data_IF_543422465005
#
_entry.id   IF_543422465005
#
_cell.length_a   1.000
_cell.length_b   1.000
_cell.length_c   1.000
_cell.angle_alpha   90.00
_cell.angle_beta   90.00
_cell.angle_gamma   90.00
#
_symmetry.space_group_name_H-M   'P 1'
#
loop_
_entity.id
_entity.type
_entity.pdbx_description
1 polymer ?
#
# COMPACT_ATOMS: atom_id res chain seq x y z
N UNK A 1 15.53 17.24 47.61
CA UNK A 1 16.44 16.70 46.42
C UNK A 1 15.77 15.69 46.15
N UNK A 2 15.25 14.67 46.93
CA UNK A 2 14.42 13.50 45.67
C UNK A 2 13.13 13.75 44.96
N UNK A 3 12.58 15.04 45.48
CA UNK A 3 10.84 15.26 44.74
C UNK A 3 11.42 16.17 43.38
N UNK A 4 12.51 16.89 43.46
CA UNK A 4 13.16 17.87 42.37
C UNK A 4 13.46 17.03 41.12
N UNK A 5 14.43 15.61 41.43
CA UNK A 5 14.75 14.70 40.46
C UNK A 5 13.98 13.95 39.72
N UNK A 6 12.63 13.49 40.03
CA UNK A 6 11.03 12.92 40.04
C UNK A 6 10.34 13.71 39.14
N UNK A 7 10.60 15.19 39.28
CA UNK A 7 9.48 16.52 38.42
C UNK A 7 10.66 16.21 37.19
N UNK A 8 12.08 16.58 37.30
CA UNK A 8 12.86 16.91 36.26
C UNK A 8 12.30 15.18 34.95
N UNK A 9 12.87 14.29 35.70
CA UNK A 9 12.45 13.17 34.73
C UNK A 9 11.02 12.79 34.66
N UNK A 10 10.05 13.04 34.81
CA UNK A 10 8.68 13.08 33.91
C UNK A 10 8.97 14.56 33.36
N UNK A 11 9.02 15.25 33.64
CA UNK A 11 9.39 16.83 32.25
C UNK A 11 10.04 16.52 30.90
N UNK A 12 11.27 15.52 31.32
CA UNK A 12 12.08 15.10 30.04
C UNK A 12 11.52 13.99 29.10
N UNK A 13 10.79 12.95 29.78
CA UNK A 13 9.91 12.16 29.38
C UNK A 13 9.01 12.45 28.53
N UNK A 14 8.59 13.90 28.89
CA UNK A 14 7.26 14.26 28.62
C UNK A 14 7.48 15.09 27.30
N UNK A 15 8.42 15.64 27.14
CA UNK A 15 9.57 16.23 25.92
C UNK A 15 9.68 15.56 25.01
N UNK A 16 10.53 14.31 25.15
CA UNK A 16 10.99 13.38 24.56
C UNK A 16 9.57 12.95 23.49
N UNK A 17 8.76 12.26 24.25
CA UNK A 17 7.65 11.93 23.35
C UNK A 17 6.85 12.81 22.44
N UNK A 18 6.72 14.36 23.12
CA UNK A 18 6.11 14.74 22.32
C UNK A 18 7.41 15.34 20.97
N UNK A 19 8.66 15.07 20.83
CA UNK A 19 9.24 15.49 19.74
C UNK A 19 8.94 14.61 19.15
N UNK A 20 9.13 13.46 18.99
CA UNK A 20 9.24 11.99 18.43
C UNK A 20 7.84 12.14 17.51
N UNK A 21 6.30 12.38 18.15
CA UNK A 21 5.32 12.75 17.47
C UNK A 21 5.33 13.41 16.28
N UNK A 22 5.66 14.68 16.55
CA UNK A 22 5.82 16.06 15.49
C UNK A 22 6.67 15.55 14.53
N UNK A 23 7.84 14.95 14.72
CA UNK A 23 8.32 14.07 14.15
C UNK A 23 7.95 13.25 12.80
N UNK A 24 7.39 12.07 13.65
CA UNK A 24 6.10 11.44 13.34
C UNK A 24 5.55 12.15 11.83
N UNK A 25 4.70 12.75 12.87
CA UNK A 25 3.64 13.99 11.94
C UNK A 25 4.16 14.35 10.71
N UNK A 26 5.51 15.18 10.81
CA UNK A 26 6.25 15.44 9.56
C UNK A 26 6.62 14.92 8.58
N UNK A 27 7.30 13.77 9.19
CA UNK A 27 7.31 12.45 7.76
C UNK A 27 6.26 12.01 6.81
N UNK A 28 5.05 11.77 7.33
CA UNK A 28 3.91 11.30 7.16
C UNK A 28 3.00 12.48 6.58
N UNK A 29 3.56 13.55 6.60
CA UNK A 29 2.70 15.07 6.03
C UNK A 29 3.29 14.98 4.52
N UNK A 30 5.20 15.05 4.88
CA UNK A 30 5.84 15.15 3.45
C UNK A 30 6.12 13.78 2.37
N UNK A 31 5.72 12.76 3.43
CA UNK A 31 5.97 11.57 2.16
C UNK A 31 4.63 11.48 1.54
N UNK A 32 3.21 12.19 1.93
CA UNK A 32 1.52 12.15 1.50
C UNK A 32 1.52 13.23 0.64
N UNK A 33 2.62 14.16 0.61
CA UNK A 33 2.65 15.47 -0.21
C UNK A 33 2.25 15.70 -1.73
N UNK A 34 2.13 16.12 -2.72
CA UNK A 34 1.87 16.06 -4.25
C UNK A 34 3.53 15.95 -4.86
N UNK A 35 4.15 16.62 -3.96
CA UNK A 35 5.45 16.35 -4.02
C UNK A 35 6.29 15.00 -4.67
N UNK A 36 5.57 14.09 -4.27
CA UNK A 36 5.87 12.63 -4.86
C UNK A 36 4.79 11.94 -5.36
N UNK A 37 3.95 12.73 -5.79
CA UNK A 37 2.73 12.22 -7.44
C UNK A 37 2.64 10.98 -6.51
N UNK A 38 1.91 10.77 -4.99
CA UNK A 38 1.60 9.54 -4.76
C UNK A 38 2.55 8.58 -4.26
N UNK A 39 3.90 8.92 -4.62
CA UNK A 39 4.68 7.47 -4.02
C UNK A 39 5.05 6.36 -5.06
N UNK A 40 4.16 6.61 -6.52
CA UNK A 40 3.95 5.57 -7.43
C UNK A 40 4.92 5.50 -8.55
N UNK A 41 5.42 5.07 -9.85
CA UNK A 41 6.51 5.07 -10.61
C UNK A 41 6.76 5.89 -11.37
N UNK A 42 5.40 6.02 -12.18
CA UNK A 42 4.97 7.30 -12.88
C UNK A 42 6.04 8.88 -12.15
N UNK A 43 6.49 9.95 -13.20
CA UNK A 43 7.58 10.93 -12.39
C UNK A 43 8.44 10.61 -11.27
N UNK A 44 8.79 9.27 -11.35
CA UNK A 44 10.12 9.38 -10.64
C UNK A 44 9.56 9.39 -8.66
N UNK A 45 8.28 9.16 -8.73
CA UNK A 45 7.74 9.05 -7.53
C UNK A 45 7.80 8.13 -6.20
N UNK A 46 8.00 7.55 -6.01
CA UNK A 46 8.94 6.43 -5.44
C UNK A 46 10.30 6.44 -5.02
N UNK A 47 10.84 6.56 -6.04
CA UNK A 47 12.88 7.06 -6.09
C UNK A 47 12.41 8.38 -5.35
N UNK A 48 11.84 9.01 -5.72
CA UNK A 48 12.17 10.69 -4.59
C UNK A 48 11.61 10.38 -3.64
N UNK A 49 10.86 9.65 -3.02
CA UNK A 49 10.11 9.69 -1.54
C UNK A 49 11.29 8.34 -1.13
N UNK A 50 12.05 7.45 -1.31
CA UNK A 50 13.62 6.73 -0.54
C UNK A 50 14.49 7.47 -0.85
N UNK A 51 14.63 8.58 -2.01
CA UNK A 51 16.04 9.39 -1.25
C UNK A 51 15.76 10.55 -0.45
N UNK A 52 14.67 10.75 -0.36
CA UNK A 52 14.04 11.38 1.08
C UNK A 52 14.14 10.82 1.99
N UNK A 53 13.69 9.47 2.13
CA UNK A 53 13.73 8.82 3.15
C UNK A 53 14.88 8.40 3.97
N UNK A 54 16.15 7.55 2.84
CA UNK A 54 17.58 7.85 3.49
C UNK A 54 17.98 8.51 4.10
N UNK A 55 17.45 10.02 3.68
CA UNK A 55 18.03 11.49 4.22
C UNK A 55 17.45 11.29 5.54
N UNK A 56 16.66 10.92 5.94
CA UNK A 56 15.76 10.98 7.08
C UNK A 56 16.23 10.01 8.22
N UNK A 57 16.82 8.75 7.60
CA UNK A 57 17.41 7.56 8.17
C UNK A 57 19.18 8.42 8.97
N UNK A 58 19.56 8.87 7.99
CA UNK A 58 21.38 9.85 7.88
C UNK A 58 20.40 10.48 8.96
N UNK A 59 19.84 11.68 9.01
CA UNK A 59 19.33 12.38 10.42
C UNK A 59 19.06 11.93 11.57
N UNK A 60 18.44 11.17 11.42
CA UNK A 60 18.13 9.98 12.63
C UNK A 60 19.71 9.33 13.35
N UNK A 61 20.65 9.38 12.65
CA UNK A 61 21.78 9.15 13.46
C UNK A 61 22.20 7.71 13.02
N UNK A 62 21.64 7.02 12.32
CA UNK A 62 22.07 5.54 11.78
C UNK A 62 23.02 5.22 11.89
N UNK A 63 23.97 4.04 11.98
CA UNK A 63 25.29 3.56 11.66
C UNK A 63 25.37 3.64 10.26
N UNK A 64 24.79 3.11 9.47
CA UNK A 64 24.46 3.00 7.89
C UNK A 64 23.36 3.04 7.35
N UNK A 65 23.03 3.41 5.72
CA UNK A 65 22.30 3.65 4.95
C UNK A 65 22.26 3.16 3.62
N UNK A 66 21.25 2.16 3.39
CA UNK A 66 22.13 1.73 1.94
C UNK A 66 20.74 1.50 1.19
N UNK A 67 20.70 1.86 -0.23
CA UNK A 67 19.70 2.15 -1.13
C UNK A 67 19.92 0.50 -1.94
N UNK A 68 19.44 -0.38 -1.84
CA UNK A 68 19.26 -1.72 -2.62
C UNK A 68 18.31 -1.45 -3.92
N UNK A 69 19.34 -1.50 -5.24
CA UNK A 69 18.06 -1.59 -6.08
C UNK A 69 17.75 -3.27 -6.92
N UNK A 70 16.58 -2.65 -6.96
CA UNK A 70 16.24 -3.77 -8.33
C UNK A 70 14.84 -3.28 -9.21
N UNK A 71 14.64 -3.91 -9.89
CA UNK A 71 13.90 -3.45 -11.52
C UNK A 71 13.12 -4.51 -11.65
N UNK A 72 11.52 -3.54 -11.86
CA UNK A 72 10.24 -4.06 -12.59
C UNK A 72 9.74 -3.33 -13.65
N UNK A 73 9.08 -4.26 -14.31
CA UNK A 73 8.03 -3.61 -15.28
C UNK A 73 6.81 -3.44 -15.15
N UNK A 74 6.77 -1.96 -14.98
CA UNK A 74 5.05 -1.08 -14.90
C UNK A 74 4.32 -0.17 -16.06
N UNK A 75 2.97 -0.76 -16.02
CA UNK A 75 1.97 0.12 -16.38
C UNK A 75 1.75 1.10 -15.60
N UNK A 76 1.46 2.26 -16.20
CA UNK A 76 1.58 3.64 -15.33
C UNK A 76 0.55 4.60 -16.37
N UNK A 77 -0.13 5.24 -15.63
CA UNK A 77 -0.93 6.32 -16.65
C UNK A 77 -0.95 7.71 -16.05
N UNK A 78 0.20 7.99 -16.44
CA UNK A 78 0.85 9.54 -16.61
C UNK A 78 0.23 10.61 -17.26
N UNK A 79 -0.38 10.11 -18.60
CA UNK A 79 -0.43 11.17 -19.47
C UNK A 79 -2.45 11.42 -19.50
N UNK A 80 -2.87 11.72 -20.38
CA UNK A 80 -4.17 11.78 -20.12
C UNK A 80 -5.37 10.64 -19.92
N UNK A 81 -6.17 11.35 -18.99
CA UNK A 81 -7.18 10.32 -18.32
C UNK A 81 -8.58 10.97 -18.68
N UNK A 82 -9.14 11.35 -19.91
CA UNK A 82 -10.85 11.82 -20.03
C UNK A 82 -11.17 10.88 -20.79
N UNK A 83 -12.21 10.69 -19.90
CA UNK A 83 -13.51 10.09 -19.94
C UNK A 83 -14.90 10.77 -19.66
N UNK A 84 -15.97 10.33 -20.62
CA UNK A 84 -16.99 11.06 -20.53
C UNK A 84 -18.00 10.17 -21.06
N UNK A 85 -19.47 10.17 -20.12
CA UNK A 85 -20.91 9.37 -21.05
C UNK A 85 -21.35 10.27 -20.99
N UNK A 86 -22.43 10.16 -21.94
CA UNK A 86 -23.35 10.90 -22.61
C UNK A 86 -22.99 12.73 -22.57
N UNK A 87 -21.91 12.79 -22.81
CA UNK A 87 -20.96 14.17 -22.98
C UNK A 87 -20.62 15.16 -21.63
N UNK A 88 -21.21 14.01 -20.24
CA UNK A 88 -20.90 14.07 -18.72
C UNK A 88 -19.33 14.09 -18.45
N UNK A 89 -18.25 14.37 -18.74
CA UNK A 89 -16.81 14.20 -17.34
C UNK A 89 -17.00 13.39 -16.35
N UNK A 90 -16.21 12.31 -16.64
CA UNK A 90 -15.98 11.98 -15.03
C UNK A 90 -14.28 12.13 -14.65
N UNK A 91 -14.25 12.01 -13.36
CA UNK A 91 -12.93 12.57 -12.43
C UNK A 91 -12.38 11.23 -12.08
N UNK A 92 -11.53 11.51 -12.48
CA UNK A 92 -9.97 10.32 -12.08
C UNK A 92 -10.12 10.24 -10.92
N UNK A 93 -9.97 8.66 -10.33
CA UNK A 93 -9.91 8.50 -8.79
C UNK A 93 -11.37 8.35 -8.29
N UNK A 94 -12.02 9.25 -8.49
CA UNK A 94 -13.05 9.65 -8.15
C UNK A 94 -14.63 8.61 -8.50
N UNK A 95 -14.80 9.05 -9.74
CA UNK A 95 -15.61 8.53 -10.78
C UNK A 95 -15.51 7.07 -11.36
N UNK A 96 -14.10 7.15 -11.65
CA UNK A 96 -13.40 5.86 -12.67
C UNK A 96 -11.40 5.55 -11.59
N UNK A 97 -11.28 4.54 -12.07
CA UNK A 97 -9.93 4.32 -12.25
C UNK A 97 -9.88 3.39 -13.27
N UNK A 98 -8.16 2.46 -13.76
CA UNK A 98 -8.13 2.26 -14.53
C UNK A 98 -7.48 0.53 -13.40
N UNK A 99 -7.68 -0.75 -14.79
CA UNK A 99 -7.07 -1.76 -14.17
C UNK A 99 -5.79 -1.37 -14.42
N UNK A 100 -4.98 -2.27 -13.48
CA UNK A 100 -3.61 -2.37 -13.47
C UNK A 100 -2.58 -2.52 -14.80
N UNK A 101 -3.38 -3.61 -15.40
CA UNK A 101 -2.76 -3.91 -16.70
C UNK A 101 -2.98 -3.23 -18.11
N UNK A 102 -4.00 -2.59 -17.87
CA UNK A 102 -4.99 -1.86 -19.08
C UNK A 102 -3.78 -1.06 -20.12
N UNK A 103 -4.03 -1.33 -21.40
CA UNK A 103 -3.57 0.09 -22.60
C UNK A 103 -4.67 1.32 -21.97
N UNK A 104 -4.02 2.02 -22.84
CA UNK A 104 -4.69 3.49 -22.73
C UNK A 104 -6.20 3.35 -24.00
N UNK A 105 -6.42 3.92 -23.89
CA UNK A 105 -7.95 3.64 -24.75
C UNK A 105 -8.55 5.67 -25.69
N UNK A 106 -8.64 5.13 -26.72
CA UNK A 106 -8.97 6.19 -27.42
C UNK A 106 -10.19 6.13 -28.47
N UNK A 107 -11.27 6.78 -28.39
CA UNK A 107 -12.40 6.28 -29.32
C UNK A 107 -13.68 7.23 -28.54
N UNK A 108 -14.68 7.27 -29.64
CA UNK A 108 -16.20 6.95 -29.01
C UNK A 108 -16.84 5.77 -29.22
N UNK A 109 -16.95 4.53 -28.33
CA UNK A 109 -17.77 3.54 -27.96
C UNK A 109 -19.60 3.85 -27.39
N UNK A 110 -20.35 2.71 -28.56
CA UNK A 110 -21.40 2.78 -27.52
C UNK A 110 -21.18 1.40 -26.50
N UNK A 111 -22.26 1.90 -25.47
CA UNK A 111 -22.38 0.86 -24.48
C UNK A 111 -22.98 -0.43 -24.81
N UNK A 112 -22.46 -1.65 -24.01
CA UNK A 112 -23.38 -2.80 -24.03
C UNK A 112 -23.30 -3.79 -22.69
N UNK A 113 -24.71 -3.67 -21.72
CA UNK A 113 -25.05 -3.70 -20.75
C UNK A 113 -24.98 -5.30 -20.34
N UNK A 114 -24.54 -6.21 -19.46
CA UNK A 114 -24.63 -7.55 -19.24
C UNK A 114 -26.19 -7.49 -18.32
N UNK A 115 -27.06 -8.41 -18.85
CA UNK A 115 -28.30 -8.64 -18.21
C UNK A 115 -28.08 -9.92 -17.17
N UNK A 116 -27.31 -9.33 -16.23
CA UNK A 116 -27.14 -10.35 -14.79
C UNK A 116 -28.16 -11.18 -14.50
N UNK A 117 -29.34 -10.77 -14.79
CA UNK A 117 -30.93 -11.58 -14.35
C UNK A 117 -30.99 -12.65 -15.37
N UNK A 118 -30.56 -12.32 -16.16
CA UNK A 118 -31.08 -13.53 -17.92
C UNK A 118 -29.67 -13.53 -18.52
N UNK A 119 -28.34 -13.69 -17.88
CA UNK A 119 -27.46 -14.29 -18.14
C UNK A 119 -27.32 -15.48 -18.93
N UNK A 120 -26.83 -15.19 -20.22
CA UNK A 120 -26.69 -16.43 -20.86
C UNK A 120 -25.31 -16.13 -22.01
N UNK A 121 -24.31 -16.97 -21.64
CA UNK A 121 -23.15 -16.74 -22.12
C UNK A 121 -23.10 -16.95 -23.67
N UNK A 122 -23.49 -17.95 -24.10
CA UNK A 122 -24.21 -18.08 -25.99
C UNK A 122 -24.84 -16.38 -26.71
N UNK A 123 -25.55 -16.59 -26.23
CA UNK A 123 -26.45 -14.87 -26.63
C UNK A 123 -25.30 -13.76 -26.18
N UNK A 124 -24.65 -13.23 -25.37
CA UNK A 124 -23.89 -12.47 -25.19
C UNK A 124 -23.07 -12.37 -26.09
N UNK A 125 -22.52 -13.51 -26.94
CA UNK A 125 -21.14 -13.28 -27.09
C UNK A 125 -21.79 -13.11 -28.99
N UNK A 126 -23.12 -14.02 -29.28
CA UNK A 126 -23.60 -13.43 -30.44
C UNK A 126 -24.24 -12.55 -30.45
N UNK A 127 -24.76 -11.53 -29.92
CA UNK A 127 -25.38 -10.31 -29.97
C UNK A 127 -23.98 -9.04 -29.89
N UNK A 128 -22.55 -9.66 -29.51
CA UNK A 128 -21.38 -8.61 -29.50
C UNK A 128 -20.98 -9.05 -31.13
N UNK A 129 -20.90 -10.14 -31.54
CA UNK A 129 -20.80 -10.41 -32.67
C UNK A 129 -21.25 -9.40 -34.39
N UNK A 130 -22.64 -9.00 -33.73
CA UNK A 130 -23.36 -8.40 -34.95
C UNK A 130 -22.85 -6.97 -34.86
N UNK A 131 -22.75 -6.24 -36.38
CA UNK A 131 -22.25 -4.90 -36.66
C UNK A 131 -22.71 -3.70 -35.57
N UNK A 132 -23.73 -3.87 -35.44
CA UNK A 132 -23.90 -2.62 -34.54
C UNK A 132 -23.49 -2.35 -33.05
N UNK A 133 -23.37 -3.86 -32.49
CA UNK A 133 -22.24 -4.07 -31.01
C UNK A 133 -20.72 -4.02 -31.37
N UNK A 134 -20.23 -4.15 -32.36
CA UNK A 134 -18.80 -4.41 -32.53
C UNK A 134 -18.19 -3.37 -32.52
N UNK A 135 -17.20 -3.47 -31.40
CA UNK A 135 -16.20 -2.61 -31.06
C UNK A 135 -17.16 -2.07 -29.78
N UNK A 136 -18.45 -2.13 -28.72
CA UNK A 136 -18.86 -1.62 -27.73
C UNK A 136 -17.58 -1.92 -26.51
N UNK A 137 -18.03 -1.25 -25.58
CA UNK A 137 -17.35 -1.38 -24.62
C UNK A 137 -18.42 -2.24 -23.59
N UNK A 138 -18.55 -3.19 -22.69
CA UNK A 138 -18.92 -3.96 -22.03
C UNK A 138 -18.87 -3.28 -20.71
N UNK A 139 -20.50 -3.24 -19.98
CA UNK A 139 -20.75 -2.75 -18.62
C UNK A 139 -21.05 -4.08 -18.16
N UNK A 140 -20.50 -4.26 -17.02
CA UNK A 140 -21.09 -5.06 -15.86
C UNK A 140 -20.36 -4.91 -14.70
N UNK A 141 -20.89 -5.90 -13.60
CA UNK A 141 -20.60 -5.74 -11.93
C UNK A 141 -19.47 -6.10 -12.19
N UNK A 142 -18.45 -5.95 -10.76
CA UNK A 142 -17.31 -6.61 -10.98
C UNK A 142 -17.55 -8.24 -10.57
N UNK A 143 -18.60 -8.58 -9.08
CA UNK A 143 -18.49 -9.61 -8.68
C UNK A 143 -19.46 -10.50 -9.25
N UNK A 144 -20.00 -9.86 -10.31
CA UNK A 144 -21.01 -10.56 -11.25
C UNK A 144 -19.65 -11.85 -12.31
N UNK A 145 -18.83 -10.54 -12.75
CA UNK A 145 -17.79 -10.74 -13.60
C UNK A 145 -16.77 -11.92 -12.93
N UNK A 146 -16.87 -11.67 -11.77
CA UNK A 146 -15.79 -12.54 -10.75
C UNK A 146 -16.20 -13.93 -11.13
N UNK A 147 -17.53 -14.37 -10.48
CA UNK A 147 -18.22 -15.47 -10.59
C UNK A 147 -18.48 -15.98 -11.94
N UNK A 148 -18.39 -15.69 -13.21
CA UNK A 148 -18.23 -16.01 -14.68
C UNK A 148 -17.11 -15.74 -15.27
N UNK A 149 -15.89 -16.05 -14.62
CA UNK A 149 -14.37 -15.82 -14.93
C UNK A 149 -13.92 -16.27 -16.47
N UNK A 150 -14.26 -16.99 -16.53
CA UNK A 150 -14.16 -17.70 -17.93
C UNK A 150 -14.57 -17.05 -19.38
N UNK A 151 -15.66 -16.52 -19.33
CA UNK A 151 -16.48 -15.61 -20.07
C UNK A 151 -15.66 -14.45 -20.37
N UNK A 152 -15.72 -13.67 -18.84
CA UNK A 152 -15.46 -12.60 -18.51
C UNK A 152 -13.57 -12.40 -19.12
N UNK A 153 -12.91 -13.91 -19.40
CA UNK A 153 -11.44 -13.65 -19.89
C UNK A 153 -11.43 -14.02 -21.46
N UNK A 154 -12.67 -14.42 -21.95
CA UNK A 154 -13.22 -14.69 -23.54
C UNK A 154 -13.34 -12.76 -23.62
N UNK A 155 -13.76 -12.13 -22.80
CA UNK A 155 -14.45 -10.46 -23.43
C UNK A 155 -13.20 -9.85 -22.98
N UNK A 156 -11.84 -10.34 -22.47
CA UNK A 156 -10.87 -9.11 -22.38
C UNK A 156 -9.92 -9.74 -23.60
N UNK A 157 -9.61 -10.39 -24.22
CA UNK A 157 -9.45 -11.64 -25.69
C UNK A 157 -9.75 -10.56 -26.58
N UNK A 158 -9.26 -10.27 -27.95
CA UNK A 158 -8.81 -9.79 -29.10
C UNK A 158 -9.57 -10.80 -30.08
N UNK A 159 -9.16 -12.00 -30.15
CA UNK A 159 -9.47 -13.52 -30.29
C UNK A 159 -10.91 -13.82 -29.79
N UNK A 160 -10.89 -13.89 -28.37
CA UNK A 160 -12.70 -14.09 -27.97
C UNK A 160 -13.46 -13.78 -28.36
N UNK A 161 -13.55 -11.88 -28.38
CA UNK A 161 -14.71 -11.29 -28.46
C UNK A 161 -14.54 -9.78 -29.41
N UNK A 162 -15.21 -9.14 -30.36
CA UNK A 162 -15.53 -8.19 -31.19
C UNK A 162 -15.11 -6.87 -30.05
N UNK A 163 -15.77 -6.95 -29.04
CA UNK A 163 -15.92 -5.89 -27.96
C UNK A 163 -14.66 -4.89 -27.74
N UNK A 164 -14.75 -3.62 -27.74
CA UNK A 164 -13.62 -2.74 -27.76
C UNK A 164 -12.96 -2.65 -26.11
N UNK A 165 -13.30 -3.13 -25.14
CA UNK A 165 -13.05 -2.95 -23.94
C UNK A 165 -13.94 -3.14 -22.90
N UNK A 166 -14.25 -3.02 -21.13
CA UNK A 166 -14.81 -3.06 -20.31
C UNK A 166 -14.93 -2.42 -19.18
N UNK A 167 -15.70 -2.65 -18.90
CA UNK A 167 -16.44 -1.49 -17.98
C UNK A 167 -16.72 -1.98 -16.92
N UNK A 168 -16.12 -2.02 -15.45
CA UNK A 168 -16.76 -2.74 -13.95
C UNK A 168 -17.09 -2.01 -13.25
N UNK A 169 -18.59 -2.09 -12.96
CA UNK A 169 -19.14 -1.25 -12.17
C UNK A 169 -18.53 -1.90 -10.64
N UNK A 170 -18.44 -1.36 -9.60
CA UNK A 170 -17.87 -0.98 -8.14
C UNK A 170 -18.37 -0.44 -7.29
N UNK A 171 -18.74 -0.96 -6.43
CA UNK A 171 -19.28 -0.40 -4.80
C UNK A 171 -18.72 0.87 -4.05
N UNK A 172 -19.17 1.49 -3.61
CA UNK A 172 -18.33 2.75 -3.31
C UNK A 172 -17.59 2.28 -2.11
N UNK A 173 -16.66 2.77 -1.63
CA UNK A 173 -16.28 4.08 -2.38
C UNK A 173 -14.79 3.49 -3.20
N UNK A 174 -15.35 3.80 -4.45
CA UNK A 174 -14.11 3.43 -5.79
C UNK A 174 -12.69 3.60 -5.36
N UNK A 175 -12.13 2.17 -5.48
CA UNK A 175 -10.38 1.99 -4.97
C UNK A 175 -10.07 2.00 -6.36
N UNK A 176 -8.84 2.26 -5.94
CA UNK A 176 -7.42 2.02 -7.06
C UNK A 176 -6.74 1.03 -6.27
N UNK A 177 -7.01 -0.15 -6.79
CA UNK A 177 -6.79 -1.42 -6.27
C UNK A 177 -4.95 -1.98 -6.41
N UNK A 178 -4.69 -1.08 -7.23
CA UNK A 178 -3.10 -1.84 -7.68
C UNK A 178 -2.33 -1.04 -8.58
N UNK A 179 -1.39 0.05 -8.39
CA UNK A 179 -0.85 0.53 -9.30
C UNK A 179 0.00 -0.10 -10.18
N UNK A 180 0.28 -1.23 -10.26
CA UNK A 180 1.02 -1.97 -11.16
C UNK A 180 0.73 -2.79 -12.03
N UNK A 181 1.10 -3.19 -13.07
CA UNK A 181 0.60 -4.21 -14.14
C UNK A 181 2.17 -4.56 -14.58
N UNK A 182 2.77 -5.20 -14.76
CA UNK A 182 4.02 -6.28 -15.23
C UNK A 182 3.84 -6.55 -16.64
N UNK A 183 2.63 -5.88 -17.42
CA UNK A 183 2.61 -6.18 -18.41
C UNK A 183 1.05 -5.17 -19.10
N UNK A 184 1.04 -4.96 -20.53
CA UNK A 184 -0.09 -4.67 -20.83
C UNK A 184 -0.99 -5.64 -21.76
N UNK A 185 -2.84 -5.51 -21.05
CA UNK A 185 -3.26 -6.40 -21.79
C UNK A 185 -3.69 -5.70 -23.11
N UNK A 186 -4.80 -6.71 -23.99
CA UNK A 186 -5.02 -6.65 -25.18
C UNK A 186 -5.77 -5.37 -25.19
N UNK A 187 -6.72 -5.30 -24.10
CA UNK A 187 -8.05 -4.47 -23.69
C UNK A 187 -8.07 -3.28 -22.89
N UNK A 188 -8.69 -2.36 -23.29
CA UNK A 188 -8.76 -1.49 -22.09
C UNK A 188 -10.23 -1.76 -21.09
N UNK A 189 -9.06 -1.98 -19.58
CA UNK A 189 -10.02 -2.00 -18.40
C UNK A 189 -10.48 -1.13 -17.52
N UNK A 190 -11.72 -0.55 -17.42
CA UNK A 190 -12.02 0.19 -16.54
C UNK A 190 -12.95 0.14 -15.23
N UNK A 191 -12.41 0.59 -14.06
CA UNK A 191 -13.45 0.56 -13.04
C UNK A 191 -14.15 2.00 -12.46
N UNK A 192 -15.42 2.11 -12.38
CA UNK A 192 -16.28 2.97 -12.42
C UNK A 192 -17.32 2.81 -11.07
N UNK A 193 -17.48 4.14 -10.31
CA UNK A 193 -18.30 3.87 -9.30
C UNK A 193 -19.89 3.32 -9.00
N UNK A 194 -20.61 2.70 -9.02
CA UNK A 194 -22.05 2.38 -8.49
C UNK A 194 -23.05 3.33 -9.48
N UNK A 195 -22.49 5.00 -8.96
CA UNK A 195 -22.78 6.14 -9.81
C UNK A 195 -23.03 6.31 -10.97
N UNK A 196 -22.67 5.01 -11.82
CA UNK A 196 -22.26 5.03 -13.30
C UNK A 196 -23.65 5.19 -13.68
N UNK A 197 -24.13 5.24 -14.72
CA UNK A 197 -25.52 5.52 -15.39
C UNK A 197 -25.76 4.00 -16.01
N UNK A 198 -26.55 3.20 -15.65
CA UNK A 198 -27.15 2.44 -16.20
C UNK A 198 -27.88 2.30 -17.52
N UNK A 199 -28.34 3.49 -17.87
CA UNK A 199 -29.02 3.73 -19.17
C UNK A 199 -28.26 3.97 -20.41
N UNK A 200 -26.84 5.06 -19.71
CA UNK A 200 -25.98 5.41 -20.50
C UNK A 200 -25.44 4.99 -22.55
N UNK A 201 -25.85 5.65 -23.25
CA UNK A 201 -25.54 5.01 -24.53
C UNK A 201 -24.37 4.87 -24.95
N UNK A 202 -23.34 5.67 -24.51
CA UNK A 202 -21.84 6.42 -25.25
C UNK A 202 -21.25 6.58 -23.75
N UNK A 203 -20.20 6.38 -24.46
CA UNK A 203 -18.72 6.78 -24.37
C UNK A 203 -17.41 7.57 -24.47
N UNK A 204 -16.85 8.83 -24.37
CA UNK A 204 -15.49 8.69 -25.30
C UNK A 204 -14.51 8.89 -24.23
N UNK A 205 -13.46 8.26 -24.86
CA UNK A 205 -12.26 7.80 -23.60
C UNK A 205 -11.13 8.49 -24.51
N UNK A 206 -9.98 9.50 -24.11
CA UNK A 206 -8.58 9.66 -24.77
C UNK A 206 -7.79 9.44 -23.34
N UNK A 207 -7.72 8.21 -22.99
CA UNK A 207 -6.90 7.76 -21.54
C UNK A 207 -5.44 7.51 -22.49
N UNK A 208 -4.35 7.27 -21.82
CA UNK A 208 -2.85 7.51 -22.03
C UNK A 208 -2.31 6.22 -21.05
N UNK A 209 -1.92 5.23 -21.38
CA UNK A 209 -0.42 4.64 -20.41
C UNK A 209 0.94 4.62 -21.28
N UNK A 210 1.08 4.50 -19.92
CA UNK A 210 3.21 4.25 -20.64
C UNK A 210 3.54 3.23 -19.07
N UNK A 211 4.09 2.15 -20.15
CA UNK A 211 4.41 0.91 -19.97
C UNK A 211 6.20 1.41 -19.55
N UNK A 212 6.61 1.15 -18.47
CA UNK A 212 7.98 1.50 -18.01
C UNK A 212 8.85 0.39 -18.01
N UNK A 213 9.68 -0.30 -18.51
CA UNK A 213 10.33 -1.56 -18.81
C UNK A 213 11.40 -1.39 -17.97
N UNK A 214 11.73 -2.14 -17.09
CA UNK A 214 13.07 -2.08 -16.33
C UNK A 214 13.50 -1.33 -15.34
N UNK A 215 11.94 -0.65 -15.21
CA UNK A 215 11.98 0.43 -13.83
C UNK A 215 12.90 0.12 -12.85
N UNK A 216 14.02 0.99 -12.70
CA UNK A 216 14.52 0.94 -11.39
C UNK A 216 14.09 1.31 -10.42
N UNK A 217 13.70 0.74 -9.19
CA UNK A 217 13.77 0.86 -8.03
C UNK A 217 14.58 0.66 -6.91
N UNK A 218 13.90 0.82 -5.13
CA UNK A 218 15.51 0.50 -4.63
C UNK A 218 14.92 0.16 -3.14
N UNK A 219 14.80 -0.63 -2.09
CA UNK A 219 14.92 -0.85 -0.51
C UNK A 219 15.57 0.53 -0.29
N UNK A 220 15.12 1.33 1.33
CA UNK A 220 16.02 1.95 1.38
C UNK A 220 16.47 1.05 3.00
N UNK A 221 17.24 0.34 3.48
CA UNK A 221 17.69 0.18 4.61
C UNK A 221 18.64 0.80 5.69
N UNK A 222 18.10 1.18 7.05
CA UNK A 222 19.12 1.74 7.58
C UNK A 222 19.37 0.57 8.85
N UNK A 223 20.59 0.46 9.06
CA UNK A 223 21.40 -0.07 10.39
C UNK A 223 21.30 0.60 11.11
N UNK A 224 21.17 0.13 12.53
CA UNK A 224 21.57 0.71 14.26
C UNK A 224 22.24 -0.89 14.58
N UNK A 225 24.02 -0.27 14.61
CA UNK A 225 24.62 -1.71 15.56
C UNK A 225 24.20 -1.70 16.85
N UNK A 226 23.79 -2.78 17.04
CA UNK A 226 23.61 -3.33 18.76
C UNK A 226 25.22 -3.46 19.24
N UNK A 227 24.70 -4.03 20.63
CA UNK A 227 26.23 -4.77 21.37
C UNK A 227 26.77 -6.11 20.93
N UNK A 228 26.07 -6.89 20.30
CA UNK A 228 25.91 -8.24 19.84
C UNK A 228 25.60 -8.55 18.24
N UNK A 229 26.04 -8.81 17.75
CA UNK A 229 26.07 -8.79 16.13
C UNK A 229 26.24 -10.50 15.65
N UNK A 230 25.73 -11.43 16.59
CA UNK A 230 24.90 -12.30 16.27
C UNK A 230 23.40 -12.77 15.74
N UNK A 231 22.81 -11.49 16.10
CA UNK A 231 21.39 -11.46 15.89
C UNK A 231 21.25 -10.39 15.52
N UNK A 232 19.50 -9.77 14.66
CA UNK A 232 18.89 -9.33 14.66
C UNK A 232 17.02 -8.69 14.60
N UNK A 233 16.98 -7.19 14.74
CA UNK A 233 15.51 -7.62 14.73
C UNK A 233 15.26 -6.96 13.04
N UNK A 234 14.51 -7.13 12.53
CA UNK A 234 14.17 -6.40 11.04
C UNK A 234 12.74 -5.42 11.45
N UNK A 235 12.59 -3.90 11.06
CA UNK A 235 11.40 -3.09 11.32
C UNK A 235 11.35 -2.84 9.97
N UNK A 236 9.90 -3.38 9.28
CA UNK A 236 9.59 -2.53 8.18
C UNK A 236 8.25 -2.16 7.63
N UNK A 237 8.27 -1.86 6.74
CA UNK A 237 7.35 -0.86 6.34
C UNK A 237 7.36 -0.83 4.85
N UNK A 238 6.45 -0.61 4.01
CA UNK A 238 6.65 0.20 2.05
C UNK A 238 6.46 1.49 2.42
N UNK A 239 7.21 2.03 1.02
CA UNK A 239 6.95 3.56 1.13
C UNK A 239 6.52 3.81 -0.06
N UNK A 240 6.21 2.86 -1.20
CA UNK A 240 5.95 3.26 -2.65
C UNK A 240 4.61 3.25 -2.74
N UNK A 241 3.44 3.55 -3.35
CA UNK A 241 1.83 3.60 -3.02
C UNK A 241 1.73 3.92 -4.78
N UNK A 242 0.23 4.04 -4.58
CA UNK A 242 -0.52 3.38 -5.94
C UNK A 242 -0.26 4.82 -7.31
N UNK A 243 0.16 6.05 -6.55
CA UNK A 243 0.96 6.84 -7.79
C UNK A 243 -0.26 7.53 -8.24
N UNK A 244 -0.48 8.01 -9.66
CA UNK A 244 -1.21 9.14 -10.06
C UNK A 244 -2.62 8.51 -11.27
N UNK A 245 -3.10 9.51 -11.44
CA UNK A 245 -4.28 8.78 -12.84
C UNK A 245 -4.09 10.16 -13.61
N UNK A 246 -3.45 10.65 -14.53
CA UNK A 246 -3.54 11.52 -14.91
C UNK A 246 -2.12 12.29 -14.08
N UNK A 247 -2.10 14.12 -14.62
CA UNK A 247 -1.17 14.96 -14.04
C UNK A 247 -1.73 15.44 -12.78
N UNK A 248 -3.23 15.47 -12.37
CA UNK A 248 -3.59 15.91 -11.26
C UNK A 248 -3.99 15.06 -10.30
N UNK A 249 -4.55 14.25 -10.59
CA UNK A 249 -4.77 13.48 -9.86
C UNK A 249 -4.06 12.47 -8.87
N UNK A 250 -3.51 11.99 -7.72
CA UNK A 250 -2.53 11.49 -7.29
C UNK A 250 -3.69 10.57 -5.66
N UNK A 251 -2.96 9.61 -5.64
CA UNK A 251 -3.39 8.63 -4.25
C UNK A 251 -2.03 9.46 -3.23
N UNK A 252 -2.66 9.89 -2.20
CA UNK A 252 -1.42 10.26 -1.31
C UNK A 252 -0.77 9.24 -0.27
N UNK A 253 -1.57 8.53 0.36
CA UNK A 253 -1.30 7.45 0.79
C UNK A 253 -0.60 7.83 2.34
N UNK A 254 -1.45 8.74 3.03
CA UNK A 254 -1.26 9.46 4.27
C UNK A 254 -0.89 8.16 5.29
N UNK A 255 -2.23 7.79 5.37
CA UNK A 255 -2.19 5.84 6.10
C UNK A 255 -1.69 4.80 5.64
N UNK A 256 -1.76 4.75 4.27
CA UNK A 256 -1.27 3.54 3.59
C UNK A 256 0.25 4.31 2.66
N UNK A 257 1.16 4.28 3.05
CA UNK A 257 1.85 3.98 4.07
C UNK A 257 2.97 4.51 4.79
N UNK A 258 2.99 6.32 4.32
CA UNK A 258 3.21 7.07 4.40
C UNK A 258 3.53 6.84 6.42
N UNK A 259 2.32 6.23 6.90
CA UNK A 259 2.25 6.29 8.64
C UNK A 259 3.57 4.89 9.30
N UNK A 260 3.39 3.78 8.65
CA UNK A 260 3.98 2.98 8.94
C UNK A 260 5.14 3.14 8.26
N UNK A 261 5.94 3.50 7.37
CA UNK A 261 6.94 4.47 7.29
C UNK A 261 7.68 5.30 7.87
N UNK A 262 7.30 6.54 8.21
CA UNK A 262 7.25 7.35 9.46
C UNK A 262 7.68 6.69 10.77
N UNK A 263 7.02 5.74 11.30
CA UNK A 263 7.17 4.97 12.41
C UNK A 263 8.51 3.82 12.51
N UNK A 264 8.77 3.06 10.99
CA UNK A 264 9.98 2.61 11.31
C UNK A 264 11.45 3.78 10.91
N UNK A 265 10.83 5.16 10.74
CA UNK A 265 11.93 6.23 11.05
C UNK A 265 12.21 6.66 12.53
N UNK A 266 10.81 6.85 13.21
CA UNK A 266 11.33 7.25 14.44
C UNK A 266 11.86 6.27 15.22
N UNK A 267 11.82 4.81 15.07
CA UNK A 267 12.08 4.01 15.77
C UNK A 267 13.15 3.80 15.10
N UNK A 268 13.60 4.45 14.38
CA UNK A 268 15.47 3.74 14.17
C UNK A 268 16.07 5.07 14.85
N UNK A 269 15.51 6.42 15.08
CA UNK A 269 16.06 7.35 15.63
C UNK A 269 15.84 7.38 17.36
N UNK A 270 15.19 6.47 17.52
CA UNK A 270 15.00 5.93 19.00
C UNK A 270 16.57 5.38 19.37
N UNK A 271 16.46 4.02 18.59
CA UNK A 271 17.49 3.15 18.40
C UNK A 271 19.08 3.43 18.52
N UNK A 272 19.30 4.68 17.52
CA UNK A 272 20.68 5.50 17.28
C UNK A 272 20.71 6.51 18.64
N UNK A 273 19.99 6.57 19.74
CA UNK A 273 20.26 7.18 20.40
C UNK A 273 19.97 6.08 21.62
N UNK A 274 19.70 5.21 21.81
CA UNK A 274 19.66 4.39 23.00
C UNK A 274 20.13 2.73 22.49
N UNK A 275 21.37 2.56 22.55
CA UNK A 275 22.01 1.78 21.68
C UNK A 275 21.42 0.23 22.19
N UNK A 276 20.62 -0.64 21.27
CA UNK A 276 20.38 -1.96 21.93
C UNK A 276 20.99 -3.05 22.06
N UNK A 277 20.62 -4.21 22.07
CA UNK A 277 21.06 -5.50 22.58
C UNK A 277 22.20 -6.15 21.84
N UNK A 278 21.16 -5.95 19.93
CA UNK A 278 21.09 -6.44 18.99
C UNK A 278 21.22 -5.56 17.13
N UNK A 279 21.63 -6.15 16.37
CA UNK A 279 21.89 -5.27 15.70
C UNK A 279 19.90 -4.84 15.16
N UNK A 280 20.03 -3.83 14.67
CA UNK A 280 18.50 -3.41 14.09
C UNK A 280 18.33 -3.09 12.41
N UNK A 281 17.62 -3.50 12.03
CA UNK A 281 17.34 -3.23 10.34
C UNK A 281 16.22 -2.39 10.40
N UNK A 282 16.51 -1.21 9.82
CA UNK A 282 15.06 -0.76 9.63
C UNK A 282 14.74 -0.32 7.61
N UNK A 283 14.00 -1.55 7.39
CA UNK A 283 13.78 -1.37 5.76
C UNK A 283 12.96 -1.10 5.68
N UNK A 284 12.75 0.16 4.74
CA UNK A 284 11.51 0.80 3.79
C UNK A 284 11.97 0.06 2.48
N UNK A 285 10.48 -0.66 1.93
CA UNK A 285 10.41 -1.50 0.70
C UNK A 285 9.53 -0.30 0.22
N UNK A 286 10.04 -0.76 -1.29
CA UNK A 286 9.52 -0.08 -2.46
C UNK A 286 8.62 -1.38 -3.25
N UNK A 287 7.96 -1.02 -4.12
CA UNK A 287 7.11 -2.01 -4.59
C UNK A 287 6.34 -3.11 -3.75
N UNK A 288 5.82 -2.95 -2.73
CA UNK A 288 4.95 -3.82 -2.29
C UNK A 288 3.63 -3.44 -2.81
N UNK A 289 2.99 -2.09 -3.21
CA UNK A 289 1.67 -1.80 -4.12
C UNK A 289 2.06 -2.70 -5.55
N UNK A 290 2.90 -3.26 -5.77
CA UNK A 290 3.70 -4.10 -6.95
C UNK A 290 4.15 -5.45 -6.94
N UNK A 291 3.02 -6.49 -5.59
CA UNK A 291 3.10 -7.47 -6.11
C UNK A 291 4.03 -8.09 -4.62
N UNK A 292 4.87 -6.63 -3.45
CA UNK A 292 5.60 -7.17 -2.58
C UNK A 292 6.77 -7.61 -3.25
N UNK A 293 7.21 -7.20 -4.35
CA UNK A 293 8.41 -7.12 -5.28
C UNK A 293 9.50 -7.01 -4.29
N UNK A 294 9.41 -5.85 -3.79
CA UNK A 294 10.85 -5.09 -3.07
C UNK A 294 11.11 -6.08 -1.61
N UNK A 295 10.28 -6.61 -0.87
CA UNK A 295 10.22 -7.20 0.22
C UNK A 295 10.53 -9.00 -0.50
N UNK A 296 10.32 -8.99 -0.88
CA UNK A 296 10.72 -10.44 -2.24
C UNK A 296 12.20 -10.62 -2.53
N UNK A 297 12.34 -9.23 -3.19
CA UNK A 297 14.10 -8.70 -3.67
C UNK A 297 14.83 -8.79 -2.18
N UNK A 298 14.27 -8.28 -1.17
CA UNK A 298 15.29 -8.42 -0.07
C UNK A 298 15.46 -9.57 0.37
N UNK A 299 14.13 -10.14 1.11
CA UNK A 299 14.05 -11.91 1.50
C UNK A 299 15.22 -12.51 0.46
N UNK A 300 15.56 -12.61 -0.69
CA UNK A 300 16.37 -12.97 -1.42
C UNK A 300 17.87 -12.76 -1.39
N UNK A 301 18.05 -11.45 -1.23
CA UNK A 301 18.98 -10.84 -1.69
C UNK A 301 19.45 -9.48 0.01
N UNK A 302 19.14 -10.61 0.79
CA UNK A 302 18.88 -9.54 2.41
C UNK A 302 20.80 -9.12 3.08
N UNK A 303 20.28 -8.03 3.60
CA UNK A 303 21.60 -7.58 4.34
C UNK A 303 22.06 -7.89 5.62
N UNK A 304 21.48 -9.29 6.64
CA UNK A 304 21.83 -9.54 7.46
C UNK A 304 21.09 -11.10 6.58
N UNK A 305 21.31 -12.25 7.18
CA UNK A 305 21.34 -13.50 6.65
C UNK A 305 19.80 -13.73 7.68
N UNK A 306 18.75 -14.38 7.12
CA UNK A 306 17.35 -14.41 7.51
C UNK A 306 17.25 -15.43 8.85
N UNK A 307 18.25 -16.22 8.87
CA UNK A 307 18.58 -16.74 10.31
C UNK A 307 18.72 -16.30 11.43
N UNK A 308 19.52 -15.20 11.64
CA UNK A 308 19.78 -14.25 12.15
C UNK A 308 18.78 -13.53 12.95
N UNK A 309 17.53 -13.38 12.10
CA UNK A 309 16.48 -12.72 12.52
C UNK A 309 16.04 -12.96 13.76
N UNK A 310 15.86 -12.56 14.94
CA UNK A 310 14.77 -12.91 15.65
C UNK A 310 13.54 -12.43 15.80
N UNK A 311 13.26 -11.79 15.27
CA UNK A 311 11.46 -11.06 14.99
C UNK A 311 11.61 -10.19 14.09
N UNK A 312 10.91 -9.97 12.99
CA UNK A 312 10.42 -9.12 12.11
C UNK A 312 9.11 -8.33 12.37
N UNK A 313 8.82 -6.87 12.65
CA UNK A 313 8.06 -6.35 13.09
C UNK A 313 7.35 -5.61 11.85
N UNK A 314 6.47 -5.74 10.83
CA UNK A 314 6.16 -4.72 9.72
C UNK A 314 5.11 -4.30 10.55
N UNK A 315 5.02 -3.14 9.92
CA UNK A 315 4.40 -1.59 10.32
C UNK A 315 3.35 -1.24 8.87
N UNK A 316 2.30 -1.53 9.09
CA UNK A 316 1.38 -0.96 7.46
C UNK A 316 -0.22 -0.35 7.98
N UNK A 317 -0.51 0.75 7.78
CA UNK A 317 -1.73 1.41 7.82
C UNK A 317 -1.93 2.00 9.63
N UNK A 318 -0.63 2.71 10.07
CA UNK A 318 -0.89 3.01 11.04
C UNK A 318 -1.42 4.34 12.18
N UNK A 319 -1.74 5.33 10.83
CA UNK A 319 -2.24 6.60 10.86
C UNK A 319 -3.97 6.06 11.56
N UNK A 320 -4.35 5.53 12.27
CA UNK A 320 -5.93 5.53 12.51
C UNK A 320 -5.96 5.37 13.73
N UNK A 321 -7.41 5.44 14.67
CA UNK A 321 -8.17 5.79 15.90
C UNK A 321 -8.88 4.18 16.14
N UNK A 322 -8.78 3.17 15.20
CA UNK A 322 -8.74 2.60 16.01
C UNK A 322 -8.34 1.55 17.25
N UNK A 323 -9.57 1.43 18.40
CA UNK A 323 -8.91 1.05 19.51
C UNK A 323 -8.15 -0.33 19.53
N UNK A 324 -8.67 -1.24 18.36
CA UNK A 324 -8.39 -2.69 18.27
C UNK A 324 -7.03 -2.91 17.31
N UNK A 325 -6.22 -3.34 17.70
CA UNK A 325 -4.75 -3.95 17.08
C UNK A 325 -4.70 -4.97 15.91
N UNK A 326 -4.85 -4.97 14.98
CA UNK A 326 -5.02 -6.41 14.57
C UNK A 326 -3.19 -6.57 13.65
N UNK A 327 -3.38 -7.84 14.22
CA UNK A 327 -2.01 -8.86 14.03
C UNK A 327 -1.85 -10.06 12.76
N UNK A 328 -1.41 -9.87 12.08
CA UNK A 328 -0.72 -11.36 11.16
C UNK A 328 0.72 -12.00 11.89
N UNK A 329 0.70 -13.01 11.66
CA UNK A 329 1.54 -13.58 12.58
C UNK A 329 1.89 -15.02 12.04
N UNK A 330 3.26 -15.46 11.62
CA UNK A 330 3.83 -16.62 10.92
C UNK A 330 4.03 -17.77 12.53
N UNK A 331 4.03 -18.99 11.92
CA UNK A 331 4.04 -19.78 12.81
C UNK A 331 5.05 -20.01 13.60
N UNK A 332 6.47 -19.68 12.97
CA UNK A 332 7.30 -18.99 14.12
C UNK A 332 7.23 -18.33 14.88
N UNK A 333 6.61 -16.94 14.57
CA UNK A 333 6.27 -15.70 15.25
C UNK A 333 5.49 -15.85 16.88
N UNK A 334 4.71 -16.92 16.80
CA UNK A 334 3.82 -17.11 17.95
C UNK A 334 3.99 -16.97 18.93
N UNK A 335 5.10 -17.01 19.55
CA UNK A 335 6.02 -16.97 21.46
C UNK A 335 6.28 -15.17 21.16
N UNK A 336 6.26 -14.54 19.80
CA UNK A 336 6.35 -13.08 20.55
C UNK A 336 5.17 -12.23 20.25
N UNK A 337 4.14 -12.80 19.76
CA UNK A 337 2.89 -12.94 19.76
C UNK A 337 2.40 -12.67 21.33
N UNK A 338 2.63 -13.77 22.14
CA UNK A 338 2.23 -13.85 23.37
C UNK A 338 2.74 -12.87 24.12
N UNK A 339 4.25 -12.34 24.13
CA UNK A 339 4.65 -11.24 24.33
C UNK A 339 4.04 -10.35 24.07
N UNK A 340 3.40 -9.87 23.08
CA UNK A 340 2.97 -8.19 22.63
C UNK A 340 1.33 -8.42 23.28
N UNK A 341 0.54 -9.57 23.64
CA UNK A 341 -0.67 -9.55 23.87
C UNK A 341 -0.20 -9.28 25.88
N UNK A 342 0.59 -10.23 26.46
CA UNK A 342 1.24 -9.99 27.66
C UNK A 342 1.28 -8.62 28.18
N UNK A 343 2.21 -8.10 26.78
CA UNK A 343 2.73 -6.83 27.24
C UNK A 343 1.56 -5.37 27.46
N UNK A 344 0.44 -5.82 26.14
CA UNK A 344 -0.50 -4.66 25.87
C UNK A 344 -1.70 -5.05 27.08
N UNK A 345 -1.66 -6.63 27.60
CA UNK A 345 -3.00 -6.65 28.72
C UNK A 345 -2.06 -5.74 30.11
N UNK A 346 -0.51 -5.91 30.33
CA UNK A 346 0.02 -5.20 31.05
C UNK A 346 0.03 -3.07 31.56
N UNK A 347 -0.19 -3.14 30.17
CA UNK A 347 -0.05 -1.71 29.81
C UNK A 347 -1.14 -0.95 29.37
N UNK A 348 -1.78 -1.91 28.90
CA UNK A 348 -3.37 -1.21 28.48
C UNK A 348 -3.05 0.08 26.95
N UNK A 349 -1.89 -0.86 26.21
CA UNK A 349 -2.13 -0.01 24.90
C UNK A 349 -3.43 0.20 23.73
N UNK A 350 -3.91 -1.03 23.76
CA UNK A 350 -5.24 -1.07 22.67
C UNK A 350 -5.78 -2.32 23.49
N UNK A 351 -7.28 -2.03 22.89
CA UNK A 351 -8.19 -2.71 24.07
C UNK A 351 -7.97 -4.00 23.86
N UNK A 352 -7.74 -4.48 22.20
CA UNK A 352 -7.08 -6.00 22.33
C UNK A 352 -6.15 -6.11 20.85
N UNK A 353 -5.91 -6.88 21.02
CA UNK A 353 -4.64 -7.29 19.81
C UNK A 353 -5.32 -8.75 19.18
N UNK A 354 -5.64 -8.48 17.85
CA UNK A 354 -6.81 -9.44 17.07
C UNK A 354 -6.01 -10.63 16.09
N UNK A 355 -5.42 -11.03 16.29
CA UNK A 355 -4.92 -12.21 15.30
C UNK A 355 -5.67 -12.25 14.51
N UNK A 356 -5.19 -12.60 13.23
CA UNK A 356 -5.57 -12.94 11.81
C UNK A 356 -5.18 -13.93 11.36
N UNK A 357 -5.47 -14.65 10.40
CA UNK A 357 -4.75 -15.11 9.65
C UNK A 357 -3.45 -15.04 8.45
N UNK A 358 -2.51 -15.75 8.60
CA UNK A 358 -1.44 -15.04 8.03
C UNK A 358 -1.71 -15.00 6.29
N UNK A 359 -1.64 -13.55 5.53
CA UNK A 359 -2.08 -13.50 4.14
C UNK A 359 -0.95 -12.82 3.35
N UNK A 360 -0.88 -13.18 2.00
CA UNK A 360 -0.29 -12.44 1.06
C UNK A 360 -0.07 -10.93 0.67
N UNK A 361 -0.64 -9.62 1.85
CA UNK A 361 -1.32 -8.68 1.77
C UNK A 361 -0.38 -7.84 2.49
N UNK A 362 0.69 -7.82 2.86
CA UNK A 362 1.65 -6.85 2.99
C UNK A 362 3.21 -7.57 3.00
N UNK A 363 4.61 -7.06 2.98
CA UNK A 363 5.51 -7.11 3.00
C UNK A 363 6.18 -8.51 4.18
N UNK A 364 5.29 -8.35 5.48
CA UNK A 364 6.13 -10.06 6.06
C UNK A 364 6.04 -11.05 5.65
N UNK A 365 5.23 -11.17 4.47
CA UNK A 365 4.31 -12.73 3.86
C UNK A 365 5.93 -13.31 3.31
N UNK A 366 6.45 -12.78 2.47
CA UNK A 366 7.93 -13.52 2.16
C UNK A 366 8.65 -13.72 3.02
N UNK A 367 9.07 -13.32 3.96
CA UNK A 367 9.54 -13.48 5.59
C UNK A 367 8.87 -14.37 5.49
N UNK A 368 8.04 -14.74 6.49
CA UNK A 368 7.00 -15.62 6.61
C UNK A 368 7.11 -17.31 6.07
N UNK A 369 7.09 -16.78 5.07
CA UNK A 369 7.31 -17.88 3.97
C UNK A 369 8.73 -18.79 3.95
N UNK A 370 9.60 -18.01 4.65
CA UNK A 370 10.82 -18.26 4.73
C UNK A 370 11.36 -18.76 6.34
N UNK A 371 10.25 -19.24 7.11
CA UNK A 371 10.64 -19.27 8.35
C UNK A 371 11.11 -18.17 9.20
N UNK A 372 10.72 -16.60 8.78
CA UNK A 372 11.55 -15.71 10.26
C UNK A 372 10.24 -15.58 10.64
N UNK A 373 10.47 -15.17 12.37
CA UNK A 373 10.03 -15.43 13.19
C UNK A 373 8.94 -13.64 12.62
N UNK A 374 7.86 -13.59 12.91
CA UNK A 374 7.14 -12.18 12.22
C UNK A 374 6.25 -12.35 12.83
N UNK A 375 5.57 -10.69 12.91
CA UNK A 375 4.27 -9.92 12.94
C UNK A 375 4.20 -8.92 12.16
N UNK A 376 2.86 -8.84 11.43
CA UNK A 376 2.29 -7.40 11.04
C UNK A 376 1.11 -7.03 11.86
N UNK A 377 1.53 -5.56 11.82
CA UNK A 377 0.58 -4.77 13.00
C UNK A 377 -0.05 -3.67 11.81
N UNK A 378 -1.56 -3.81 12.22
CA UNK A 378 -2.10 -2.99 10.76
C UNK A 378 -3.65 -2.76 11.83
N UNK A 379 -3.72 -1.37 11.80
CA UNK A 379 -4.97 -0.80 12.03
C UNK A 379 -6.23 -0.72 10.96
N UNK A 380 -7.08 -1.26 11.20
CA UNK A 380 -8.35 -1.66 10.44
C UNK A 380 -9.68 -1.45 10.94
N UNK A 381 -10.85 -0.90 10.20
CA UNK A 381 -11.63 -0.61 10.84
C UNK A 381 -11.80 0.59 11.54
N UNK A 382 -11.07 1.24 11.27
CA UNK A 382 -10.89 2.92 11.85
C UNK A 382 -11.49 3.81 11.04
N UNK A 383 -11.67 5.39 11.47
CA UNK A 383 -11.96 6.10 10.67
C UNK A 383 -11.34 6.56 9.82
N UNK A 384 -10.12 6.30 9.51
CA UNK A 384 -9.37 6.64 8.48
C UNK A 384 -9.29 5.58 7.03
N UNK A 385 -9.42 4.12 7.83
CA UNK A 385 -9.14 3.39 6.93
C UNK A 385 -10.45 2.96 5.53
N UNK A 386 -11.57 4.10 5.60
CA UNK A 386 -12.13 4.24 4.91
C UNK A 386 -12.00 4.96 3.79
N UNK A 387 -11.01 5.59 3.72
CA UNK A 387 -10.00 6.10 2.29
C UNK A 387 -9.29 5.04 2.12
N UNK A 388 -8.88 4.04 2.62
CA UNK A 388 -8.03 3.18 1.78
C UNK A 388 -7.54 2.73 0.43
N UNK A 389 -7.19 3.36 -0.44
CA UNK A 389 -6.73 2.98 -1.13
C UNK A 389 -7.62 3.83 -2.94
N UNK A 390 -8.05 5.40 -2.39
CA UNK A 390 -8.67 6.39 -2.73
C UNK A 390 -7.97 7.46 -2.73
N UNK A 391 -8.48 8.54 -2.99
CA UNK A 391 -7.70 9.83 -3.57
C UNK A 391 -7.94 10.91 -2.15
N UNK A 392 -8.61 10.07 -1.18
CA UNK A 392 -9.27 10.70 0.28
C UNK A 392 -8.28 10.18 1.21
N UNK A 393 -7.37 9.08 0.60
CA UNK A 393 -6.25 8.87 1.96
C UNK A 393 -5.16 9.78 2.32
N UNK A 394 -5.29 10.98 2.47
CA UNK A 394 -4.47 12.42 2.81
C UNK A 394 -4.14 12.47 4.06
N UNK A 395 -3.09 13.69 4.25
CA UNK A 395 -2.64 14.08 5.58
C UNK A 395 -3.85 14.65 6.15
N UNK A 396 -4.46 15.28 5.80
CA UNK A 396 -5.80 15.98 6.43
C UNK A 396 -7.33 14.84 7.22
N UNK A 397 -6.97 13.45 6.38
CA UNK A 397 -7.51 12.43 6.98
C UNK A 397 -7.10 11.19 7.90
N UNK A 398 -5.54 11.73 8.26
CA UNK A 398 -4.84 10.30 8.79
C UNK A 398 -5.00 10.96 10.23
N UNK A 399 -5.07 10.07 10.79
CA UNK A 399 -5.65 9.93 12.39
C UNK A 399 -4.06 9.76 13.37
N UNK A 400 -3.77 10.37 14.35
CA UNK A 400 -2.61 9.59 14.70
C UNK A 400 -2.58 9.10 16.62
N UNK A 401 -3.95 8.81 16.63
CA UNK A 401 -4.07 8.42 17.87
C UNK A 401 -3.16 7.24 18.76
N UNK A 402 -3.12 6.34 17.22
CA UNK A 402 -2.58 5.15 17.44
C UNK A 402 -1.32 4.77 17.32
N UNK A 403 -0.54 6.18 17.26
CA UNK A 403 1.06 5.82 16.64
C UNK A 403 1.99 6.14 17.99
N UNK A 404 1.24 6.48 19.15
CA UNK A 404 1.99 6.75 20.48
C UNK A 404 2.13 5.09 20.75
N UNK A 405 0.77 4.67 21.22
CA UNK A 405 0.68 3.32 21.62
C UNK A 405 1.64 1.60 21.10
N UNK A 406 1.59 1.99 19.66
CA UNK A 406 2.18 1.39 18.35
C UNK A 406 4.15 1.45 19.07
N UNK A 407 4.37 2.55 19.05
CA UNK A 407 5.82 2.64 18.73
C UNK A 407 6.21 2.34 20.51
N UNK A 408 5.40 2.70 22.01
CA UNK A 408 5.86 2.00 23.31
C UNK A 408 5.57 0.59 23.29
N UNK A 409 4.37 0.07 22.50
CA UNK A 409 4.13 -1.73 22.69
C UNK A 409 5.44 -2.20 21.76
N UNK A 410 5.90 -1.71 20.51
CA UNK A 410 7.32 -2.19 19.97
C UNK A 410 8.09 -1.77 20.90
N UNK A 411 8.10 -0.87 21.53
CA UNK A 411 9.52 -1.08 22.19
C UNK A 411 9.94 -1.77 23.55
N UNK A 412 8.69 -1.73 24.35
CA UNK A 412 8.61 -2.68 25.46
C UNK A 412 8.52 -4.26 25.01
N UNK A 413 8.40 -4.47 23.44
CA UNK A 413 8.48 -6.18 23.25
C UNK A 413 9.96 -6.00 22.91
N UNK A 414 10.51 -5.37 22.42
CA UNK A 414 12.07 -5.37 22.14
C UNK A 414 13.45 -5.44 23.28
N UNK A 415 12.35 -4.53 24.49
CA UNK A 415 13.39 -5.04 25.77
C UNK A 415 12.87 -6.59 26.80
N UNK A 416 11.84 -7.25 25.87
CA UNK A 416 11.70 -8.25 26.62
C UNK A 416 11.79 -9.33 26.34
N UNK A 417 11.76 -9.45 24.35
CA UNK A 417 11.91 -10.36 23.92
C UNK A 417 13.52 -11.03 23.65
#
# INVERSE_FOLDING_TARGET
KRLFVILLSFLTLQLVGAQDLEHYKSVVKELSSAKYKGRGYAFDGANKAGKYLAKEFEKAGVDEVICQPFKLDINTFPGKMMFSVDGKKLIPGEDFTMREFSPGAKGEYKLYYIDTLNYNSEKIFADLARPENKDAFVVCDFWFSYKHSADFKRLQSKEGCSNAGLIYTWNEPLKFYKAYGERVIEKPMLWVSSSFPTDAKSIKLDIENEFLKDNECFNVIAKVEGKRHDKCYLFTAHYDHLGVLGKKTFFAGAHDNASGTATIVTLAAHYAKNKPEYDMYFVAFSGEDAYLRGSEWYAEHPSAPLQQVRYLINLDMIADNNPVQYCEVSDEGMKGYELFEKINTQKGYFKSLNRAPLAGNSDHYPFAQRGVPCIFLMNEGGDAHKYYHTIYDTWENALFDNYEPIFKLVVDFIEQY
#
